data_IF_919458083978
#
_entry.id   IF_919458083978
#
_cell.length_a   1.000
_cell.length_b   1.000
_cell.length_c   1.000
_cell.angle_alpha   90.00
_cell.angle_beta   90.00
_cell.angle_gamma   90.00
#
_symmetry.space_group_name_H-M   'P 1'
#
loop_
_entity.id
_entity.type
_entity.pdbx_description
1 polymer ?
#
# COMPACT_ATOMS: atom_id res chain seq x y z
N UNK A 1 -4.90 25.76 -1.40
CA UNK A 1 -3.84 25.69 -0.83
C UNK A 1 -3.55 24.60 -0.51
N UNK A 2 -4.40 23.23 -0.02
CA UNK A 2 -3.89 22.01 0.34
C UNK A 2 -2.99 21.24 -1.33
N UNK A 3 -3.81 21.36 -2.50
CA UNK A 3 -3.25 21.22 -3.41
C UNK A 3 -1.69 21.51 -3.86
N UNK A 4 -0.97 22.46 -3.37
CA UNK A 4 -0.10 22.99 -3.50
C UNK A 4 1.14 22.58 -2.59
N UNK A 5 0.29 22.27 -0.89
CA UNK A 5 1.29 21.88 -0.13
C UNK A 5 1.40 20.74 -0.43
N UNK A 6 0.54 19.84 -1.02
CA UNK A 6 0.58 18.35 -1.63
C UNK A 6 1.19 18.06 -3.30
N UNK A 7 1.39 18.80 -3.78
CA UNK A 7 2.45 19.37 -4.73
C UNK A 7 3.92 19.32 -4.33
N UNK A 8 3.93 20.51 -3.44
CA UNK A 8 5.86 20.88 -2.71
C UNK A 8 6.40 19.95 -1.92
N UNK A 9 5.66 18.84 -1.03
CA UNK A 9 5.79 17.65 -0.39
C UNK A 9 6.54 16.70 -1.52
N UNK A 10 5.37 16.59 -2.43
CA UNK A 10 6.04 15.21 -3.80
C UNK A 10 7.01 15.44 -4.12
N UNK A 11 7.64 16.65 -4.71
CA UNK A 11 8.88 17.61 -4.58
C UNK A 11 9.74 17.48 -3.33
N UNK A 12 9.63 17.31 -2.71
CA UNK A 12 10.87 17.37 -1.12
C UNK A 12 10.81 15.75 -0.97
N UNK A 13 10.37 14.64 -1.52
CA UNK A 13 10.43 13.45 -1.25
C UNK A 13 10.83 13.03 -2.89
N UNK A 14 11.06 13.44 -3.40
CA UNK A 14 11.74 12.95 -4.83
C UNK A 14 13.12 12.71 -4.95
N UNK A 15 13.26 11.73 -5.62
CA UNK A 15 14.63 11.12 -5.18
C UNK A 15 15.18 10.82 -3.84
N UNK A 16 14.28 10.27 -2.82
CA UNK A 16 14.84 9.82 -1.51
C UNK A 16 14.11 8.41 -2.05
N UNK A 17 14.66 7.40 -2.26
CA UNK A 17 15.09 5.91 -2.80
C UNK A 17 14.89 5.11 -1.34
N UNK A 18 13.96 3.89 -1.64
CA UNK A 18 14.37 2.68 -0.52
C UNK A 18 15.25 1.90 -1.00
N UNK A 19 15.69 1.48 0.36
CA UNK A 19 17.08 0.08 0.06
C UNK A 19 16.75 -0.94 0.71
N UNK A 20 17.42 -1.76 0.31
CA UNK A 20 17.01 -3.22 1.12
C UNK A 20 16.60 -3.38 2.28
N UNK A 21 17.38 -2.42 3.21
CA UNK A 21 17.27 -2.94 4.68
C UNK A 21 15.70 -2.45 4.89
N UNK A 22 15.14 -1.12 4.36
CA UNK A 22 14.44 -0.72 4.91
C UNK A 22 13.04 -1.76 3.97
N UNK A 23 13.24 -2.55 2.92
CA UNK A 23 11.99 -3.51 2.60
C UNK A 23 12.30 -4.42 3.67
N UNK A 24 13.38 -5.36 4.42
CA UNK A 24 13.60 -6.33 4.48
C UNK A 24 12.88 -5.94 6.36
N UNK A 25 13.19 -5.10 6.73
CA UNK A 25 12.17 -5.00 8.02
C UNK A 25 10.94 -4.33 7.64
N UNK A 26 10.19 -4.15 6.92
CA UNK A 26 8.90 -3.75 6.18
C UNK A 26 8.14 -5.33 6.21
N UNK A 27 9.17 -5.85 5.44
CA UNK A 27 8.85 -7.48 5.70
C UNK A 27 8.57 -8.35 6.78
N UNK A 28 9.79 -8.23 7.58
CA UNK A 28 9.41 -8.34 9.08
C UNK A 28 8.41 -8.47 9.66
N UNK A 29 8.21 -6.82 9.54
CA UNK A 29 7.01 -6.78 10.72
C UNK A 29 5.86 -6.90 10.17
N UNK A 30 5.45 -7.14 8.97
CA UNK A 30 4.23 -7.38 8.70
C UNK A 30 4.36 -9.02 8.95
N UNK A 31 5.60 -10.14 8.53
CA UNK A 31 5.29 -11.47 8.77
C UNK A 31 4.99 -11.23 10.52
N UNK A 32 5.37 -10.52 11.30
CA UNK A 32 5.41 -10.51 12.59
C UNK A 32 3.52 -10.56 12.88
N UNK A 33 3.11 -9.94 12.15
CA UNK A 33 1.29 -9.17 12.44
C UNK A 33 0.56 -10.19 12.46
N UNK A 34 -0.12 -10.80 13.70
CA UNK A 34 -0.90 -11.80 13.55
C UNK A 34 -1.97 -12.05 12.14
N UNK A 35 -2.84 -10.89 12.15
CA UNK A 35 -3.32 -10.82 10.63
C UNK A 35 -3.11 -11.07 9.58
N UNK A 36 -1.83 -10.70 9.82
CA UNK A 36 -0.80 -10.90 8.50
C UNK A 36 -1.04 -12.81 8.33
N UNK A 37 -0.66 -13.42 9.43
CA UNK A 37 -0.41 -14.90 9.30
C UNK A 37 -2.43 -15.86 9.24
N UNK A 38 -2.84 -15.00 9.30
CA UNK A 38 -4.33 -15.91 8.76
C UNK A 38 -5.00 -15.21 8.03
N UNK A 39 -4.58 -13.98 7.12
CA UNK A 39 -5.28 -13.29 6.14
C UNK A 39 -5.23 -14.23 5.10
N UNK A 40 -6.31 -14.67 4.04
CA UNK A 40 -6.58 -15.96 2.80
C UNK A 40 -6.21 -15.21 1.65
N UNK A 41 -6.75 -13.46 1.68
CA UNK A 41 -6.49 -12.58 0.40
C UNK A 41 -5.87 -11.39 0.80
N UNK A 42 -4.75 -11.35 0.37
CA UNK A 42 -3.99 -10.00 0.33
C UNK A 42 -3.80 -9.32 -0.85
N UNK A 43 -4.14 -7.96 -1.35
CA UNK A 43 -3.36 -7.12 -2.06
C UNK A 43 -2.39 -6.12 -1.65
N UNK A 44 -1.09 -6.78 -2.32
CA UNK A 44 0.41 -6.19 -2.43
C UNK A 44 0.24 -4.95 -3.67
N UNK A 45 0.91 -4.56 -3.80
CA UNK A 45 2.11 -3.32 -5.00
C UNK A 45 3.05 -3.93 -5.34
N UNK A 46 2.93 -3.66 -7.02
CA UNK A 46 5.19 -3.69 -7.37
C UNK A 46 5.71 -2.77 -7.06
N UNK A 47 6.22 -2.58 -6.23
CA UNK A 47 7.13 -1.41 -5.67
C UNK A 47 8.14 -0.56 -6.32
N UNK A 48 7.50 0.67 -6.23
CA UNK A 48 8.62 2.12 -7.22
C UNK A 48 10.12 1.71 -6.76
N UNK A 49 10.91 2.40 -6.90
CA UNK A 49 12.07 2.19 -6.62
C UNK A 49 12.53 3.39 -5.31
N UNK A 50 11.45 3.91 -5.23
CA UNK A 50 11.03 5.13 -4.15
C UNK A 50 9.98 4.34 -2.51
N UNK A 51 9.83 3.37 -3.08
CA UNK A 51 8.84 2.53 -2.11
C UNK A 51 9.18 1.17 -1.36
N UNK A 52 9.42 0.49 -0.58
CA UNK A 52 9.66 -0.67 0.51
C UNK A 52 9.00 -1.58 -0.71
N UNK A 53 9.91 -2.67 -0.70
CA UNK A 53 10.12 -3.96 -1.36
C UNK A 53 9.03 -4.63 -0.70
N UNK A 54 7.23 -5.12 -1.14
CA UNK A 54 7.08 -5.71 -0.20
C UNK A 54 6.83 -7.59 -0.44
N UNK A 55 7.45 -7.78 -2.08
CA UNK A 55 7.49 -9.06 -2.56
C UNK A 55 8.25 -10.03 -1.45
N UNK A 56 8.65 -9.84 -0.83
CA UNK A 56 9.02 -11.12 0.12
C UNK A 56 8.24 -11.61 0.75
N UNK A 57 7.68 -10.51 1.55
CA UNK A 57 6.20 -10.38 2.48
C UNK A 57 5.42 -11.60 1.98
N UNK A 58 5.14 -10.61 0.85
CA UNK A 58 4.25 -11.68 -0.28
C UNK A 58 4.34 -13.11 -0.55
N UNK A 59 5.40 -13.00 -0.96
CA UNK A 59 5.98 -14.85 -1.53
C UNK A 59 5.76 -15.74 -0.44
N UNK A 60 6.06 -15.34 0.96
CA UNK A 60 5.87 -16.09 2.33
C UNK A 60 4.08 -16.42 2.10
N UNK A 61 3.44 -15.06 2.26
CA UNK A 61 1.89 -15.29 2.28
C UNK A 61 1.48 -16.14 1.22
N UNK A 62 1.75 -16.37 -0.02
CA UNK A 62 1.82 -17.23 -0.75
C UNK A 62 2.20 -18.48 -0.47
N UNK A 63 3.27 -18.96 -0.39
CA UNK A 63 3.49 -19.83 0.24
C UNK A 63 2.84 -20.62 0.64
N UNK A 64 1.96 -19.92 2.03
CA UNK A 64 0.91 -20.79 2.96
C UNK A 64 -0.09 -20.83 2.64
N UNK A 65 -0.65 -20.52 1.28
CA UNK A 65 -1.54 -20.31 0.42
C UNK A 65 -2.59 -19.53 0.51
N UNK A 66 -2.17 -18.81 0.64
CA UNK A 66 -3.01 -17.15 0.47
C UNK A 66 -2.95 -16.47 -0.76
N UNK A 67 -4.28 -15.94 -1.32
CA UNK A 67 -3.94 -16.01 -2.61
C UNK A 67 -3.58 -14.48 -2.55
N UNK A 68 -2.96 -13.77 -3.22
CA UNK A 68 -2.39 -12.60 -3.45
C UNK A 68 -2.78 -11.84 -4.68
N UNK A 69 -3.19 -10.57 -4.72
CA UNK A 69 -3.38 -9.79 -5.43
C UNK A 69 -2.87 -8.80 -6.08
N UNK A 70 -2.84 -7.84 -7.12
CA UNK A 70 -2.14 -6.59 -7.38
C UNK A 70 -3.86 -5.59 -7.87
N UNK A 71 -3.26 -4.55 -8.05
CA UNK A 71 -4.38 -3.45 -8.47
C UNK A 71 -3.45 -3.84 -9.81
N UNK A 72 -4.65 -3.53 -10.63
CA UNK A 72 -4.88 -3.88 -12.09
C UNK A 72 -5.95 -2.34 -12.31
N UNK A 73 -4.98 -1.49 -13.18
CA UNK A 73 -6.11 0.08 -13.17
C UNK A 73 -6.52 0.13 -14.84
N UNK A 74 -7.66 0.31 -14.47
CA UNK A 74 -8.22 -0.12 -15.53
C UNK A 74 -9.65 1.31 -15.74
N UNK A 75 -9.00 2.29 -16.67
CA UNK A 75 -9.59 3.87 -17.35
C UNK A 75 -9.15 4.38 -15.23
N UNK A 76 -10.10 5.24 -14.50
CA UNK A 76 -9.64 5.79 -13.62
C UNK A 76 -9.69 4.75 -11.99
N UNK A 77 -10.42 3.68 -12.53
CA UNK A 77 -10.17 2.85 -11.57
C UNK A 77 -9.00 2.00 -11.09
N UNK A 78 -9.38 1.01 -9.87
CA UNK A 78 -8.66 -0.12 -9.28
C UNK A 78 -9.50 -1.39 -9.52
N UNK A 79 -8.96 -2.60 -10.45
CA UNK A 79 -9.73 -3.60 -10.08
C UNK A 79 -8.56 -4.51 -9.29
N UNK A 80 -9.32 -5.22 -8.52
CA UNK A 80 -8.61 -6.59 -7.89
C UNK A 80 -8.08 -7.93 -8.89
N UNK A 81 -6.99 -7.99 -9.42
CA UNK A 81 -6.06 -8.95 -9.89
C UNK A 81 -5.77 -10.14 -9.06
N UNK A 82 -6.10 -11.46 -8.61
CA UNK A 82 -5.31 -12.54 -8.19
C UNK A 82 -4.47 -12.90 -9.45
N UNK A 83 -2.98 -12.94 -8.75
CA UNK A 83 -2.13 -14.17 -9.47
C UNK A 83 -1.89 -15.58 -9.44
N UNK A 84 -1.50 -16.53 -10.40
CA UNK A 84 -1.46 -17.69 -9.84
C UNK A 84 0.56 -18.19 -9.99
N UNK A 85 0.89 -17.09 -9.80
CA UNK A 85 2.32 -17.11 -9.21
C UNK A 85 3.32 -15.46 -9.30
N UNK A 86 4.02 -15.58 -8.59
CA UNK A 86 5.04 -14.40 -8.13
C UNK A 86 6.41 -14.18 -8.86
N UNK A 87 6.64 -15.27 -9.83
CA UNK A 87 7.76 -15.21 -10.67
C UNK A 87 7.82 -14.25 -11.54
N UNK A 88 9.03 -13.81 -11.63
CA UNK A 88 8.91 -12.08 -12.62
C UNK A 88 8.74 -12.16 -14.07
N UNK A 89 8.79 -13.53 -14.24
CA UNK A 89 8.37 -13.59 -15.85
C UNK A 89 7.16 -13.41 -16.08
N UNK A 90 6.49 -13.52 -15.19
CA UNK A 90 4.60 -13.25 -15.04
C UNK A 90 4.06 -11.64 -14.80
N UNK A 91 5.34 -10.78 -14.79
CA UNK A 91 5.14 -9.30 -14.53
C UNK A 91 5.87 -8.78 -15.67
N UNK A 92 4.82 -7.78 -16.80
CA UNK A 92 5.17 -6.70 -17.57
C UNK A 92 5.58 -5.31 -16.77
N UNK A 93 6.55 -4.43 -17.38
CA UNK A 93 7.16 -3.58 -17.19
C UNK A 93 6.18 -2.56 -18.03
N UNK A 94 5.47 -1.17 -17.61
CA UNK A 94 4.78 -0.27 -18.66
C UNK A 94 5.65 0.37 -19.34
N UNK A 95 5.58 1.93 -20.09
CA UNK A 95 6.74 3.01 -20.52
C UNK A 95 7.14 3.61 -19.62
N UNK A 96 5.94 3.43 -18.30
CA UNK A 96 6.33 4.75 -16.97
C UNK A 96 7.62 4.04 -15.68
N UNK A 97 7.65 2.61 -16.29
CA UNK A 97 8.14 1.31 -15.03
C UNK A 97 7.38 1.07 -14.23
N UNK A 98 6.31 1.13 -14.25
CA UNK A 98 5.21 0.20 -13.51
C UNK A 98 5.15 -1.32 -14.04
N UNK A 99 5.23 -2.50 -13.02
CA UNK A 99 5.20 -3.59 -13.15
C UNK A 99 3.76 -4.00 -12.84
N UNK A 100 2.94 -4.83 -13.66
CA UNK A 100 1.71 -5.27 -13.38
C UNK A 100 2.03 -6.68 -13.84
N UNK A 101 0.55 -7.57 -13.03
CA UNK A 101 0.75 -9.01 -14.12
C UNK A 101 0.06 -9.03 -15.29
N UNK A 102 0.50 -9.83 -15.93
CA UNK A 102 0.76 -10.03 -17.76
C UNK A 102 -0.84 -11.06 -17.34
N UNK A 103 -1.13 -11.88 -16.75
CA UNK A 103 -2.12 -12.74 -16.16
C UNK A 103 -2.43 -12.30 -14.45
N UNK A 104 -4.36 -12.46 -14.87
CA UNK A 104 -4.68 -12.38 -13.57
C UNK A 104 -6.26 -12.75 -13.79
N UNK A 105 -7.22 -13.11 -12.79
CA UNK A 105 -8.30 -12.82 -12.47
C UNK A 105 -8.32 -12.58 -11.41
N UNK A 106 -10.00 -11.75 -11.97
CA UNK A 106 -10.70 -10.72 -11.09
C UNK A 106 -11.04 -11.33 -9.21
N UNK A 107 -10.96 -10.76 -8.46
CA UNK A 107 -11.51 -11.03 -6.93
C UNK A 107 -12.09 -9.59 -6.77
N UNK A 108 -13.88 -10.10 -6.53
CA UNK A 108 -14.19 -9.19 -5.46
C UNK A 108 -13.34 -8.26 -4.52
N UNK A 109 -13.51 -7.16 -4.14
CA UNK A 109 -13.10 -6.28 -2.88
C UNK A 109 -13.51 -6.87 -1.84
N UNK A 110 -14.50 -7.20 -1.49
CA UNK A 110 -15.55 -7.63 -0.05
C UNK A 110 -14.18 -8.61 0.12
N UNK A 111 -13.44 -9.88 -0.84
CA UNK A 111 -13.09 -10.87 0.18
C UNK A 111 -11.65 -10.53 -0.24
N UNK A 112 -10.81 -8.83 0.26
CA UNK A 112 -9.78 -8.87 0.76
C UNK A 112 -10.02 -8.60 2.01
N UNK A 113 -8.82 -9.17 3.04
CA UNK A 113 -8.16 -9.40 4.47
C UNK A 113 -7.45 -8.02 4.40
N UNK A 114 -6.63 -7.97 4.00
CA UNK A 114 -5.65 -7.18 4.08
C UNK A 114 -5.41 -6.38 2.37
N UNK A 115 -5.00 -4.90 2.46
CA UNK A 115 -4.60 -4.02 1.28
C UNK A 115 -3.19 -3.31 1.84
N UNK A 116 -2.23 -3.83 1.27
CA UNK A 116 -1.12 -2.74 1.08
C UNK A 116 -1.26 -1.93 0.44
N UNK A 117 -0.82 -0.81 0.91
CA UNK A 117 -1.06 0.56 0.26
C UNK A 117 0.14 1.62 0.62
N UNK A 118 0.66 1.72 -1.07
CA UNK A 118 2.14 2.49 -1.24
C UNK A 118 1.33 4.05 -1.21
N UNK A 119 2.05 4.36 -0.57
CA UNK A 119 2.05 6.32 -1.19
C UNK A 119 3.83 7.39 -0.82
N UNK A 120 3.95 8.50 -0.98
CA UNK A 120 4.67 9.60 -1.11
C UNK A 120 5.22 9.60 0.53
N UNK A 121 4.26 9.71 1.45
CA UNK A 121 4.15 10.41 2.70
C UNK A 121 3.10 9.63 3.31
N UNK A 122 3.53 9.75 4.67
CA UNK A 122 2.50 8.90 5.45
C UNK A 122 2.28 9.74 6.73
N UNK A 123 1.53 9.72 7.51
CA UNK A 123 1.45 10.80 9.29
C UNK A 123 0.91 9.33 9.67
N UNK A 124 0.82 9.37 11.29
CA UNK A 124 0.37 8.52 12.29
C UNK A 124 -0.74 8.09 12.47
N UNK A 125 -1.70 9.28 11.69
CA UNK A 125 -3.31 8.96 11.78
C UNK A 125 -3.85 8.28 10.44
N UNK A 126 -2.83 7.58 9.41
CA UNK A 126 -3.01 6.80 8.60
C UNK A 126 -3.57 8.06 7.42
N UNK A 127 -3.18 9.43 7.78
CA UNK A 127 -3.05 10.01 6.66
C UNK A 127 -2.11 9.57 5.42
N UNK A 128 -2.28 9.82 4.17
CA UNK A 128 -1.17 9.47 3.15
C UNK A 128 -1.40 10.67 1.81
N UNK A 129 -0.20 10.82 1.49
CA UNK A 129 -0.34 11.27 0.66
C UNK A 129 0.23 10.76 -0.84
N UNK A 130 -0.52 10.62 -1.47
CA UNK A 130 -0.44 9.82 -3.03
C UNK A 130 0.13 10.49 -3.90
N UNK A 131 0.55 10.27 -5.13
CA UNK A 131 1.03 10.20 -6.85
C UNK A 131 0.83 11.44 -7.64
N UNK A 132 -1.10 11.44 -6.55
CA UNK A 132 -1.56 12.62 -7.23
C UNK A 132 -2.29 12.11 -8.50
N UNK A 133 -2.72 10.98 -8.93
CA UNK A 133 -4.07 10.53 -9.81
C UNK A 133 -5.31 9.82 -9.04
N UNK A 134 -4.97 9.53 -7.44
CA UNK A 134 -6.33 9.67 -6.90
C UNK A 134 -7.02 8.19 -7.09
N UNK A 135 -6.24 7.25 -7.87
CA UNK A 135 -6.65 5.58 -7.62
C UNK A 135 -6.78 5.01 -6.70
N UNK A 136 -6.07 5.41 -5.60
CA UNK A 136 -5.92 4.79 -4.57
C UNK A 136 -6.81 4.96 -3.39
N UNK A 137 -7.85 6.41 -3.29
CA UNK A 137 -8.60 7.36 -2.77
C UNK A 137 -10.04 6.74 -3.54
N UNK A 138 -10.34 6.87 -4.30
CA UNK A 138 -11.37 6.23 -4.97
C UNK A 138 -11.75 4.56 -5.22
N UNK A 139 -10.02 3.72 -4.63
CA UNK A 139 -10.30 2.02 -4.43
C UNK A 139 -10.64 2.42 -2.85
N UNK A 140 -9.82 2.84 -1.77
CA UNK A 140 -10.20 2.93 -0.81
C UNK A 140 -11.57 3.05 0.05
N UNK A 141 -12.31 4.09 -0.57
CA UNK A 141 -13.64 4.61 -0.35
C UNK A 141 -14.97 3.40 -0.36
N UNK A 142 -14.43 2.70 -1.57
CA UNK A 142 -15.28 1.74 -1.59
C UNK A 142 -15.17 0.06 -1.04
N UNK A 143 -14.13 -0.08 -0.36
CA UNK A 143 -13.37 -1.07 0.24
C UNK A 143 -14.17 -1.19 1.77
N UNK A 144 -14.70 -2.59 1.59
CA UNK A 144 -15.18 -3.02 3.40
C UNK A 144 -14.82 -2.41 4.23
N UNK A 145 -15.26 -2.08 5.41
CA UNK A 145 -15.31 -1.90 6.37
C UNK A 145 -14.20 -2.44 7.39
N UNK A 146 -14.09 -4.16 6.97
CA UNK A 146 -13.59 -5.40 7.68
C UNK A 146 -12.23 -5.33 7.53
N UNK A 147 -11.86 -4.78 6.02
CA UNK A 147 -10.76 -5.40 5.37
C UNK A 147 -9.33 -4.32 6.29
N UNK A 148 -8.39 -5.01 6.46
CA UNK A 148 -7.02 -3.93 6.81
C UNK A 148 -6.63 -3.45 5.92
N UNK A 149 -6.22 -1.83 5.82
CA UNK A 149 -5.86 -1.06 4.61
C UNK A 149 -4.57 -0.82 5.93
N UNK A 150 -3.12 -0.90 5.22
CA UNK A 150 -1.57 -0.62 5.92
C UNK A 150 -1.29 0.32 4.74
N UNK A 151 -0.97 1.05 5.00
CA UNK A 151 0.07 2.26 4.17
C UNK A 151 1.61 1.22 5.04
N UNK A 152 2.54 1.54 3.68
CA UNK A 152 3.67 0.65 3.53
C UNK A 152 4.51 2.19 3.41
N UNK A 153 5.78 2.47 3.93
CA UNK A 153 6.28 3.48 4.38
C UNK A 153 8.05 3.03 4.65
N UNK A 154 8.70 4.06 4.38
CA UNK A 154 9.96 4.29 4.52
C UNK A 154 9.77 5.43 5.92
N UNK A 155 10.48 5.14 7.21
CA UNK A 155 10.29 6.13 8.12
C UNK A 155 10.53 7.53 7.60
N UNK A 156 11.86 7.19 6.92
CA UNK A 156 11.99 8.83 6.34
C UNK A 156 10.88 9.59 5.75
N UNK A 157 9.60 9.26 5.62
CA UNK A 157 8.50 9.49 4.74
C UNK A 157 7.58 9.28 5.28
N UNK A 158 7.66 9.37 6.95
CA UNK A 158 6.48 9.60 7.82
C UNK A 158 6.78 11.14 8.35
N UNK A 159 5.81 12.07 8.48
CA UNK A 159 6.05 12.91 8.80
C UNK A 159 4.94 13.29 9.94
N UNK A 160 4.53 14.73 10.75
CA UNK A 160 3.81 14.69 11.82
C UNK A 160 2.15 14.83 11.38
N UNK A 161 2.31 15.20 9.96
CA UNK A 161 0.60 15.60 9.50
C UNK A 161 0.41 15.33 8.24
N UNK A 162 -0.07 14.76 7.22
CA UNK A 162 -0.45 14.73 5.83
C UNK A 162 -1.42 15.34 5.42
N UNK A 163 -0.89 16.82 4.39
CA UNK A 163 -2.33 17.73 4.34
C UNK A 163 -3.30 16.76 3.12
N UNK A 164 -4.49 16.11 4.10
CA UNK A 164 -5.90 15.89 3.84
C UNK A 164 -6.95 16.64 3.12
N UNK A 165 -7.47 16.50 2.18
CA UNK A 165 -8.53 16.79 1.44
C UNK A 165 -9.70 15.81 1.91
N UNK A 166 -11.27 16.51 1.65
CA UNK A 166 -12.17 15.74 2.24
C UNK A 166 -12.39 14.40 1.59
N UNK A 167 -11.87 13.91 -0.03
CA UNK A 167 -11.97 12.70 -0.50
C UNK A 167 -10.45 12.08 -0.11
N UNK A 168 -10.14 12.40 0.61
CA UNK A 168 -8.72 11.69 0.58
C UNK A 168 -8.94 10.66 1.36
N UNK A 169 -8.56 8.89 1.36
CA UNK A 169 -9.02 8.24 2.56
C UNK A 169 -7.50 7.52 3.08
N UNK A 170 -7.78 7.67 4.78
CA UNK A 170 -6.75 7.32 5.42
C UNK A 170 -6.88 6.29 5.42
N UNK A 171 -5.42 5.26 6.03
CA UNK A 171 -4.98 4.03 6.25
C UNK A 171 -5.21 3.32 7.61
N UNK A 172 -6.31 2.63 7.94
CA UNK A 172 -6.12 2.17 9.09
C UNK A 172 -4.84 1.69 10.10
N UNK A 173 -4.17 0.90 9.45
CA UNK A 173 -2.30 0.73 10.14
C UNK A 173 -1.49 1.32 9.05
N UNK A 174 0.03 1.47 9.79
CA UNK A 174 0.76 2.17 8.98
C UNK A 174 1.81 0.85 9.43
N UNK A 175 2.85 0.56 8.40
CA UNK A 175 4.34 -0.13 8.84
C UNK A 175 5.24 0.94 8.04
N UNK A 176 6.09 0.87 9.08
CA UNK A 176 7.55 1.13 8.32
C UNK A 176 8.63 0.57 8.51
N UNK A 177 9.96 0.67 8.67
CA UNK A 177 11.58 0.03 8.67
C UNK A 177 12.10 0.34 10.25
N UNK A 178 11.35 1.02 11.36
CA UNK A 178 11.38 1.55 12.38
C UNK A 178 10.13 1.41 13.28
N UNK A 179 9.13 1.00 12.75
CA UNK A 179 7.71 0.76 13.37
C UNK A 179 7.03 -0.64 13.06
N UNK A 180 6.67 -1.48 13.54
CA UNK A 180 6.09 -2.46 13.54
C UNK A 180 4.56 -2.46 12.98
N UNK A 181 4.07 -3.11 12.44
CA UNK A 181 2.12 -2.86 11.99
C UNK A 181 1.95 -2.56 13.29
N UNK A 182 1.18 -1.06 13.49
CA UNK A 182 0.47 -0.20 14.40
C UNK A 182 -1.08 0.24 13.76
N UNK A 183 -1.68 0.30 14.33
CA UNK A 183 -3.12 1.22 14.12
C UNK A 183 -3.02 2.39 14.14
N UNK A 184 -3.11 3.05 13.09
CA UNK A 184 -3.70 4.51 12.95
C UNK A 184 -4.60 5.53 14.31
N UNK A 185 -3.85 6.36 14.77
CA UNK A 185 -3.84 6.97 15.59
C UNK A 185 -5.04 7.70 15.21
N UNK A 186 -6.35 7.55 15.30
CA UNK A 186 -7.92 7.60 15.12
C UNK A 186 -7.81 9.27 16.16
N UNK A 187 -8.23 10.18 15.87
CA UNK A 187 -8.56 11.49 16.80
C UNK A 187 -9.74 10.94 17.35
N UNK A 188 -9.45 10.51 18.64
CA UNK A 188 -10.84 10.73 19.72
C UNK A 188 -11.17 11.50 19.98
N UNK A 189 -11.95 12.77 18.81
CA UNK A 189 -12.46 13.30 19.47
C UNK A 189 -14.11 12.68 19.16
N UNK A 190 -14.23 12.05 20.15
CA UNK A 190 -15.96 11.65 20.31
C UNK A 190 -16.92 12.62 20.35
N UNK A 191 -17.88 12.73 20.45
CA UNK A 191 -18.80 14.09 20.53
C UNK A 191 -19.15 14.80 21.90
#
# INVERSE_FOLDING_TARGET
MIPQLKSNLRKQFKGVLANAHVSAEVCQYLQQWPEWNVASVIMGFMALPSEPNVLPALRQAFARGAKIAFPIVDGDTIQVGAVASLSDEHFTVDSMGVKSPSAWTPIDMDALDIVLVPGVAFDARGGRLGRGGGFYDRFLARIHTRTHTVGVSDARRIMENVPMEAHDCRTKWLVSDTNAVAESLRNTTSP
#
